data_IF_322979309022
#
_entry.id   IF_322979309022
#
_cell.length_a   1.000
_cell.length_b   1.000
_cell.length_c   1.000
_cell.angle_alpha   90.00
_cell.angle_beta   90.00
_cell.angle_gamma   90.00
#
_symmetry.space_group_name_H-M   'P 1'
#
loop_
_entity.id
_entity.type
_entity.pdbx_description
1 polymer ?
#
# COMPACT_ATOMS: atom_id res chain seq x y z
N UNK A 1 -76.27 -3.50 42.77
CA UNK A 1 -74.93 -3.77 43.10
C UNK A 1 -74.69 -5.03 43.19
N UNK A 2 -73.29 -4.72 42.13
CA UNK A 2 -72.31 -5.85 41.47
C UNK A 2 -71.60 -5.13 40.76
N UNK A 3 -70.38 -6.00 40.99
CA UNK A 3 -68.84 -4.47 40.57
C UNK A 3 -68.91 -4.81 39.17
N UNK A 4 -68.10 -3.76 38.70
CA UNK A 4 -67.43 -3.31 37.04
C UNK A 4 -66.07 -4.48 37.21
N UNK A 5 -65.50 -4.92 35.95
CA UNK A 5 -64.60 -5.39 35.58
C UNK A 5 -63.61 -4.38 34.98
N UNK A 6 -62.30 -4.31 35.86
CA UNK A 6 -61.51 -3.46 34.60
C UNK A 6 -60.18 -3.83 35.08
N UNK A 7 -59.88 -4.77 34.44
CA UNK A 7 -58.47 -5.57 33.67
C UNK A 7 -57.40 -4.62 33.00
N UNK A 8 -56.78 -3.97 33.80
CA UNK A 8 -55.94 -3.44 32.99
C UNK A 8 -54.43 -3.69 32.51
N UNK A 9 -54.35 -4.37 30.98
CA UNK A 9 -53.55 -5.05 30.64
C UNK A 9 -51.71 -3.84 30.50
N UNK A 10 -51.01 -4.11 31.10
CA UNK A 10 -49.91 -2.69 31.21
C UNK A 10 -48.98 -3.61 29.73
N UNK A 11 -49.39 -3.03 29.04
CA UNK A 11 -48.25 -3.64 27.78
C UNK A 11 -46.63 -2.79 27.82
N UNK A 12 -45.59 -3.13 28.48
CA UNK A 12 -44.75 -3.18 28.56
C UNK A 12 -43.83 -3.45 27.08
N UNK A 13 -43.82 -2.35 26.59
CA UNK A 13 -42.98 -2.04 25.05
C UNK A 13 -41.72 -2.14 25.37
N UNK A 14 -41.37 -3.26 25.19
CA UNK A 14 -39.91 -2.91 25.60
C UNK A 14 -39.01 -2.68 24.14
N UNK A 15 -38.72 -1.21 23.94
CA UNK A 15 -38.04 -0.84 23.15
C UNK A 15 -36.18 -1.28 23.16
N UNK A 16 -36.55 -2.36 22.70
CA UNK A 16 -34.62 -2.89 22.08
C UNK A 16 -34.16 -1.85 21.07
N UNK A 17 -33.44 -0.84 22.17
CA UNK A 17 -32.26 0.08 21.31
C UNK A 17 -31.49 -0.81 20.78
N UNK A 18 -31.52 -0.83 19.29
CA UNK A 18 -30.96 -1.22 18.56
C UNK A 18 -29.80 -0.89 18.38
N UNK A 19 -28.57 -0.58 19.18
CA UNK A 19 -27.43 -0.24 19.05
C UNK A 19 -26.71 -0.58 17.61
N UNK A 20 -25.94 0.77 16.93
CA UNK A 20 -25.51 0.14 15.48
C UNK A 20 -24.10 -0.70 16.27
N UNK A 21 -24.50 -1.84 15.90
CA UNK A 21 -22.90 -2.72 16.28
C UNK A 21 -21.52 -1.83 15.54
N UNK A 22 -21.43 -1.16 16.12
CA UNK A 22 -19.97 -0.73 15.24
C UNK A 22 -19.24 -1.89 14.27
N UNK A 23 -18.57 -2.07 13.42
CA UNK A 23 -18.02 -2.84 12.56
C UNK A 23 -16.34 -2.42 13.52
N UNK A 24 -16.12 -3.29 14.17
CA UNK A 24 -14.43 -3.13 15.23
C UNK A 24 -13.59 -3.26 13.71
N UNK A 25 -12.33 -2.70 14.16
CA UNK A 25 -11.54 -1.96 13.84
C UNK A 25 -10.73 -3.68 13.30
N UNK A 26 -10.40 -4.17 12.01
CA UNK A 26 -10.19 -5.24 11.23
C UNK A 26 -8.24 -4.69 10.75
N UNK A 27 -7.93 -5.38 12.15
CA UNK A 27 -6.25 -5.21 12.15
C UNK A 27 -5.61 -6.54 11.30
N UNK A 28 -4.97 -6.90 10.22
CA UNK A 28 -4.37 -7.77 9.32
C UNK A 28 -2.73 -7.13 9.52
N UNK A 29 -2.27 -7.87 9.84
CA UNK A 29 -0.27 -7.94 9.58
C UNK A 29 0.22 -9.14 8.07
N UNK A 30 0.95 -8.53 7.49
CA UNK A 30 1.39 -9.18 6.31
C UNK A 30 2.83 -8.91 6.42
N UNK A 31 3.44 -10.36 5.95
CA UNK A 31 5.43 -9.96 6.25
C UNK A 31 5.80 -10.64 4.33
N UNK A 32 6.44 -10.23 4.26
CA UNK A 32 7.47 -10.26 3.22
C UNK A 32 8.70 -10.22 2.92
N UNK A 33 9.34 -11.12 2.05
CA UNK A 33 11.06 -11.58 2.27
C UNK A 33 11.19 -10.68 0.93
N UNK A 34 12.35 -10.26 0.48
CA UNK A 34 12.99 -9.40 -0.36
C UNK A 34 14.03 -9.73 -1.10
N UNK A 35 14.19 -10.03 -1.96
CA UNK A 35 15.04 -10.79 -2.11
C UNK A 35 16.03 -10.75 -3.70
N UNK A 36 17.21 -10.60 -3.79
CA UNK A 36 17.58 -10.45 -5.20
C UNK A 36 18.51 -11.54 -5.92
N UNK A 37 18.17 -12.22 -6.86
CA UNK A 37 18.74 -13.28 -8.03
C UNK A 37 18.56 -14.54 -6.70
N UNK A 38 17.35 -14.52 -6.16
CA UNK A 38 16.79 -15.82 -5.00
C UNK A 38 17.48 -15.89 -3.55
N UNK A 39 18.46 -14.35 -3.69
CA UNK A 39 19.68 -13.96 -2.17
C UNK A 39 18.83 -13.34 -1.33
N UNK A 40 17.93 -13.55 -0.23
CA UNK A 40 17.23 -12.55 0.76
C UNK A 40 18.49 -11.26 0.45
N UNK A 41 17.40 -10.00 0.79
CA UNK A 41 18.53 -8.77 1.09
C UNK A 41 17.31 -8.23 2.34
N UNK A 42 16.39 -8.50 2.64
CA UNK A 42 15.53 -7.62 3.61
C UNK A 42 14.42 -8.68 4.15
N UNK A 43 13.51 -8.20 5.50
CA UNK A 43 12.22 -8.57 4.97
C UNK A 43 11.59 -7.24 5.45
N UNK A 44 10.39 -7.59 5.01
CA UNK A 44 9.34 -6.31 5.25
C UNK A 44 7.98 -7.22 6.53
N UNK A 45 7.81 -6.41 7.33
CA UNK A 45 6.32 -6.47 7.95
C UNK A 45 5.50 -4.94 7.87
N UNK A 46 4.24 -5.32 7.39
CA UNK A 46 2.88 -4.35 7.05
C UNK A 46 2.21 -4.75 8.37
N UNK A 47 1.28 -3.57 9.19
CA UNK A 47 0.72 -3.92 9.73
C UNK A 47 -0.33 -2.72 9.32
N UNK A 48 -1.89 -3.45 8.73
CA UNK A 48 -2.76 -2.50 8.34
C UNK A 48 -3.70 -2.49 9.13
N UNK A 49 -4.14 -1.58 9.53
CA UNK A 49 -5.61 -1.10 10.56
C UNK A 49 -7.08 -0.27 9.32
N UNK A 50 -8.24 -1.09 9.61
CA UNK A 50 -9.32 -0.78 8.86
C UNK A 50 -10.26 -0.63 9.77
N UNK A 51 -10.65 0.76 9.94
CA UNK A 51 -12.01 1.07 10.66
C UNK A 51 -13.45 1.27 9.77
N UNK A 52 -14.44 2.05 9.94
CA UNK A 52 -15.03 1.73 9.08
C UNK A 52 -14.87 3.23 7.83
N UNK A 53 -14.51 4.09 8.41
CA UNK A 53 -14.00 5.46 7.29
C UNK A 53 -12.67 5.89 7.57
N UNK A 54 -11.83 5.45 8.35
CA UNK A 54 -10.52 4.89 8.31
C UNK A 54 -9.35 4.03 8.44
N UNK A 55 -8.34 4.31 7.73
CA UNK A 55 -7.18 3.10 7.67
C UNK A 55 -5.73 3.70 8.24
N UNK A 56 -4.86 3.00 8.51
CA UNK A 56 -3.55 3.35 8.62
C UNK A 56 -2.72 1.76 8.25
N UNK A 57 -1.54 2.32 7.65
CA UNK A 57 -0.28 0.96 6.99
C UNK A 57 0.90 1.70 7.51
N UNK A 58 1.34 0.75 8.44
CA UNK A 58 2.67 0.81 9.07
C UNK A 58 3.57 -0.30 8.26
N UNK A 59 4.87 0.32 8.00
CA UNK A 59 5.61 -0.75 7.29
C UNK A 59 6.97 -0.64 7.93
N UNK A 60 7.24 -1.93 8.31
CA UNK A 60 9.09 -1.86 8.73
C UNK A 60 9.87 -2.81 7.90
N UNK A 61 11.38 -2.40 7.50
CA UNK A 61 11.81 -3.07 5.95
C UNK A 61 13.12 -3.34 6.73
N UNK A 62 13.57 -4.48 6.80
CA UNK A 62 15.50 -3.91 7.86
C UNK A 62 15.75 -5.55 6.86
N UNK A 63 16.99 -5.10 6.32
CA UNK A 63 17.95 -6.06 6.15
C UNK A 63 18.18 -7.36 6.67
N UNK A 64 18.37 -8.63 5.60
CA UNK A 64 18.55 -9.93 6.44
C UNK A 64 19.52 -10.60 5.95
N UNK A 65 19.82 -11.83 6.55
CA UNK A 65 20.65 -13.46 5.84
C UNK A 65 22.37 -12.15 5.67
N UNK A 66 23.08 -12.21 5.01
CA UNK A 66 24.05 -11.70 4.40
C UNK A 66 24.31 -10.31 4.23
N UNK A 67 23.47 -10.30 3.57
CA UNK A 67 23.29 -8.43 3.39
C UNK A 67 23.20 -7.71 4.93
N UNK A 68 23.02 -8.31 5.78
CA UNK A 68 23.01 -7.67 7.04
C UNK A 68 24.28 -7.18 7.99
N UNK A 69 25.06 -8.15 7.41
CA UNK A 69 26.61 -8.18 7.64
C UNK A 69 27.24 -6.97 6.66
N UNK A 70 26.28 -6.86 5.67
CA UNK A 70 27.64 -6.34 4.65
C UNK A 70 26.98 -4.72 4.88
N UNK A 71 25.59 -4.27 5.24
CA UNK A 71 25.13 -2.86 5.16
C UNK A 71 23.73 -3.23 6.50
N UNK A 72 23.81 -2.71 7.16
CA UNK A 72 22.13 -2.22 8.56
C UNK A 72 21.54 -1.51 7.71
N UNK A 73 20.66 -1.45 6.94
CA UNK A 73 19.56 -0.66 6.11
C UNK A 73 18.37 -0.93 6.92
N UNK A 74 17.63 -0.06 7.28
CA UNK A 74 16.42 0.18 7.91
C UNK A 74 15.69 1.31 7.30
N UNK A 75 13.69 0.61 6.66
CA UNK A 75 13.35 1.70 6.35
C UNK A 75 12.09 1.62 7.11
N UNK A 76 11.05 2.67 7.49
CA UNK A 76 9.98 2.68 7.84
C UNK A 76 9.06 3.37 7.04
N UNK A 77 8.21 3.09 7.05
CA UNK A 77 6.74 4.06 5.87
C UNK A 77 5.15 3.96 6.43
N UNK A 78 4.52 4.61 6.62
CA UNK A 78 3.43 4.88 7.03
C UNK A 78 2.16 5.88 6.02
N UNK A 79 0.87 5.39 5.82
CA UNK A 79 0.39 5.85 5.68
C UNK A 79 -0.96 5.83 6.08
N UNK A 80 -1.77 6.99 6.22
CA UNK A 80 -2.60 7.25 7.12
C UNK A 80 -3.98 8.04 6.48
N UNK A 81 -5.19 7.60 6.20
CA UNK A 81 -5.98 8.40 5.59
C UNK A 81 -7.60 7.81 5.75
N UNK A 82 -8.39 8.40 4.83
CA UNK A 82 -9.79 8.03 4.90
C UNK A 82 -9.96 7.00 4.03
N UNK A 83 -11.23 6.50 3.83
CA UNK A 83 -12.12 5.22 2.79
C UNK A 83 -13.01 6.06 2.28
N UNK A 84 -13.05 5.98 1.37
CA UNK A 84 -13.74 6.65 0.38
C UNK A 84 -14.01 5.61 -1.11
N UNK A 85 -15.67 5.12 -1.57
CA UNK A 85 -15.56 4.47 -1.79
C UNK A 85 -14.97 3.35 -2.21
N UNK A 86 -14.52 2.65 -0.81
CA UNK A 86 -13.95 1.26 -0.72
C UNK A 86 -12.41 1.48 -1.19
N UNK A 87 -11.91 2.82 -1.03
CA UNK A 87 -10.69 3.08 -1.90
C UNK A 87 -9.73 3.33 -0.73
N UNK A 88 -8.59 3.29 -0.48
CA UNK A 88 -7.76 4.03 0.28
C UNK A 88 -7.61 5.22 0.05
N UNK A 89 -7.72 6.19 0.55
CA UNK A 89 -7.30 7.96 -0.06
C UNK A 89 -6.60 8.18 1.26
N UNK A 90 -5.09 8.47 0.58
CA UNK A 90 -4.02 9.17 1.97
C UNK A 90 -4.23 10.55 1.92
N UNK A 91 -3.99 10.80 3.32
CA UNK A 91 -4.33 11.94 4.08
C UNK A 91 -2.63 12.48 4.25
N UNK A 92 -1.89 11.12 4.89
CA UNK A 92 -0.08 11.55 5.41
C UNK A 92 0.63 10.65 5.03
N UNK A 93 1.47 10.80 4.28
CA UNK A 93 2.36 9.32 3.73
C UNK A 93 3.51 9.88 4.36
N UNK A 94 4.41 9.09 5.45
CA UNK A 94 6.04 8.92 5.66
C UNK A 94 6.66 7.51 4.87
N UNK A 95 7.94 8.61 4.60
CA UNK A 95 8.89 7.41 4.43
C UNK A 95 9.87 8.00 5.01
N UNK A 96 10.84 6.86 5.68
CA UNK A 96 12.14 7.35 6.50
C UNK A 96 12.99 6.13 6.26
N UNK A 97 14.36 6.39 5.73
CA UNK A 97 15.08 4.88 5.73
C UNK A 97 16.37 5.19 5.93
N UNK A 98 17.20 4.68 6.70
CA UNK A 98 18.66 4.45 7.08
C UNK A 98 19.37 4.04 6.43
N UNK A 99 20.58 4.87 5.80
CA UNK A 99 21.62 3.89 4.51
C UNK A 99 22.88 4.04 5.63
N UNK A 100 23.54 3.06 5.90
CA UNK A 100 24.50 3.61 7.26
C UNK A 100 24.71 4.61 8.29
N UNK A 101 24.99 5.29 8.07
CA UNK A 101 24.75 6.91 8.36
C UNK A 101 24.09 8.05 8.27
N UNK A 102 23.71 7.85 7.03
CA UNK A 102 22.77 8.73 6.43
C UNK A 102 21.07 8.30 6.57
N UNK A 103 20.66 9.55 7.03
CA UNK A 103 19.21 9.27 7.43
C UNK A 103 18.14 9.96 6.23
N UNK A 104 17.35 9.74 5.63
CA UNK A 104 16.63 10.82 4.79
C UNK A 104 15.11 10.56 5.28
N UNK A 105 14.02 11.36 5.06
CA UNK A 105 12.46 11.56 5.29
C UNK A 105 12.29 11.98 4.40
N UNK A 106 10.80 11.85 4.27
CA UNK A 106 9.63 12.14 3.46
C UNK A 106 8.57 12.46 4.39
N UNK A 107 7.63 13.57 4.38
CA UNK A 107 6.18 13.54 4.68
C UNK A 107 6.03 14.13 3.38
N UNK A 108 4.39 14.15 3.25
CA UNK A 108 3.86 14.13 2.03
C UNK A 108 2.51 14.45 3.26
N UNK A 109 1.95 15.42 2.65
CA UNK A 109 0.34 15.87 3.01
C UNK A 109 -0.59 15.76 1.68
N UNK A 110 -2.23 15.00 1.93
CA UNK A 110 -2.69 14.98 0.76
C UNK A 110 -4.14 15.36 1.63
N UNK A 111 -4.66 15.93 0.54
CA UNK A 111 -6.47 16.44 0.48
C UNK A 111 -7.20 16.10 -0.62
N UNK A 112 -7.93 15.28 -0.68
CA UNK A 112 -8.78 15.02 -1.40
C UNK A 112 -8.42 14.40 -2.85
N UNK A 113 -6.83 13.62 -2.64
CA UNK A 113 -5.96 12.97 -3.57
C UNK A 113 -5.27 14.26 -4.59
N UNK A 114 -5.22 15.55 -3.85
CA UNK A 114 -3.98 16.16 -4.21
C UNK A 114 -2.84 16.86 -3.16
N UNK A 115 -1.77 16.51 -3.70
CA UNK A 115 -0.36 16.76 -2.26
C UNK A 115 -0.49 18.59 -2.37
N UNK A 116 -0.48 18.80 -0.88
CA UNK A 116 -0.51 20.06 -0.48
C UNK A 116 0.76 20.11 0.17
N UNK A 117 1.55 19.38 0.87
CA UNK A 117 2.75 19.64 1.42
C UNK A 117 3.96 18.38 1.24
N UNK A 118 4.88 18.81 0.74
CA UNK A 118 5.95 17.61 0.86
C UNK A 118 7.13 18.31 1.75
N UNK A 119 7.82 17.49 2.36
CA UNK A 119 8.61 17.65 3.39
C UNK A 119 9.49 16.59 2.95
N UNK A 120 11.01 17.05 3.31
CA UNK A 120 11.95 16.19 2.61
C UNK A 120 13.43 16.74 3.66
N UNK A 121 14.22 15.74 4.48
CA UNK A 121 14.98 15.68 5.26
C UNK A 121 16.01 15.01 4.65
N UNK A 122 17.67 15.46 4.71
CA UNK A 122 17.76 16.45 4.50
C UNK A 122 17.26 17.28 3.14
N UNK A 123 17.43 18.50 3.32
CA UNK A 123 16.55 19.46 1.74
C UNK A 123 17.40 18.64 0.20
N UNK A 124 17.02 18.51 -0.73
CA UNK A 124 17.58 17.50 -1.52
C UNK A 124 18.29 19.33 -2.05
N UNK A 125 19.68 18.68 -2.88
CA UNK A 125 20.28 19.60 -3.79
C UNK A 125 19.50 19.40 -4.76
N UNK A 126 18.78 20.57 -5.57
CA UNK A 126 18.45 20.09 -7.38
C UNK A 126 19.57 20.21 -8.02
N UNK A 127 19.73 18.61 -8.90
CA UNK A 127 20.94 18.18 -9.75
C UNK A 127 20.33 18.89 -11.20
N UNK A 128 21.79 19.14 -11.63
CA UNK A 128 21.57 19.69 -13.36
C UNK A 128 20.78 18.54 -13.74
N UNK A 129 19.79 18.44 -14.98
CA UNK A 129 18.77 17.56 -15.71
C UNK A 129 17.94 17.14 -14.82
N UNK A 130 17.63 17.71 -13.62
CA UNK A 130 16.26 17.05 -12.86
C UNK A 130 15.25 17.54 -13.83
N UNK A 131 13.94 16.22 -13.87
CA UNK A 131 12.57 16.87 -14.46
C UNK A 131 12.01 17.43 -13.27
N UNK A 132 11.42 18.50 -12.89
CA UNK A 132 10.54 19.28 -12.12
C UNK A 132 9.33 18.90 -11.75
N UNK A 133 9.31 18.77 -10.85
CA UNK A 133 7.69 18.57 -10.27
C UNK A 133 6.60 19.49 -10.64
N UNK A 134 5.93 19.57 -11.41
CA UNK A 134 4.88 21.11 -11.59
C UNK A 134 3.31 20.75 -10.59
N UNK A 135 2.85 22.21 -10.33
CA UNK A 135 1.10 21.70 -9.24
C UNK A 135 0.64 20.76 -9.68
N UNK A 136 0.67 20.50 -11.11
CA UNK A 136 -0.55 19.72 -12.46
C UNK A 136 0.01 18.03 -11.65
N UNK A 137 1.30 17.80 -11.08
CA UNK A 137 1.46 16.59 -11.34
C UNK A 137 1.23 15.93 -9.83
N UNK A 138 0.89 16.50 -9.32
CA UNK A 138 0.37 16.88 -7.60
C UNK A 138 -0.58 16.41 -7.45
N UNK A 139 -2.02 16.42 -8.44
CA UNK A 139 -3.48 16.17 -8.54
C UNK A 139 -3.52 14.89 -8.52
N UNK A 140 -4.57 14.16 -8.34
CA UNK A 140 -5.34 12.82 -8.35
C UNK A 140 -4.52 12.16 -8.04
N UNK A 141 -3.99 11.71 -7.07
CA UNK A 141 -2.19 10.97 -6.47
C UNK A 141 -2.34 10.22 -5.73
N UNK A 142 -1.93 9.12 -5.17
CA UNK A 142 -2.07 8.73 -4.28
C UNK A 142 -0.14 8.12 -3.45
N UNK A 143 -0.28 7.45 -2.24
CA UNK A 143 0.96 6.96 -2.12
C UNK A 143 1.45 5.95 -2.53
N UNK A 144 2.41 5.45 -2.73
CA UNK A 144 3.20 4.07 -2.99
C UNK A 144 2.30 2.86 -2.56
N UNK A 145 2.06 2.94 -1.41
CA UNK A 145 1.51 1.90 -0.39
C UNK A 145 -0.28 1.50 -0.56
N UNK A 146 -1.13 3.18 -0.18
CA UNK A 146 -2.08 2.79 -0.25
C UNK A 146 -2.70 2.49 -1.49
N UNK A 147 -1.87 3.03 -2.54
CA UNK A 147 -2.98 3.09 -4.09
C UNK A 147 -2.09 1.58 -4.66
N UNK A 148 -1.71 0.84 -4.15
CA UNK A 148 -1.67 -0.87 -4.29
C UNK A 148 -2.78 -1.55 -3.13
N UNK A 149 -3.64 -1.08 -2.50
CA UNK A 149 -4.67 -1.70 -2.11
C UNK A 149 -5.64 -1.17 -2.70
N UNK A 150 -6.54 -2.26 -3.17
CA UNK A 150 -7.82 -2.04 -4.09
C UNK A 150 -8.89 -2.77 -3.69
N UNK A 151 -10.47 -1.68 -4.12
CA UNK A 151 -11.14 -2.67 -3.60
C UNK A 151 -11.55 -4.07 -3.92
N UNK A 152 -12.47 -5.19 -3.38
CA UNK A 152 -12.00 -6.14 -4.00
C UNK A 152 -13.17 -6.78 -5.34
N UNK A 153 -14.16 -5.35 -5.29
CA UNK A 153 -14.78 -5.74 -6.42
C UNK A 153 -14.51 -4.83 -7.85
N UNK A 154 -13.23 -4.56 -7.19
CA UNK A 154 -12.58 -3.74 -8.82
C UNK A 154 -11.28 -4.78 -9.15
N UNK A 155 -11.63 -5.17 -10.34
CA UNK A 155 -10.08 -5.64 -11.07
C UNK A 155 -8.96 -5.02 -10.61
N UNK A 156 -8.15 -5.63 -10.11
CA UNK A 156 -7.04 -5.10 -9.24
C UNK A 156 -5.96 -4.86 -10.42
N UNK A 157 -6.13 -5.45 -11.86
CA UNK A 157 -5.43 -5.14 -13.06
C UNK A 157 -5.59 -4.33 -13.94
N UNK A 158 -6.72 -3.56 -13.71
CA UNK A 158 -7.16 -2.35 -14.88
C UNK A 158 -6.83 -0.78 -14.36
N UNK A 159 -6.01 -0.60 -13.20
CA UNK A 159 -5.99 0.36 -12.66
C UNK A 159 -4.46 0.99 -13.00
N UNK A 160 -4.33 2.57 -13.53
CA UNK A 160 -3.48 2.85 -13.41
C UNK A 160 -3.32 3.53 -12.59
N UNK A 161 -2.32 3.67 -11.86
CA UNK A 161 -1.62 3.90 -10.10
C UNK A 161 -1.04 5.23 -10.44
N UNK A 162 -1.72 6.61 -10.14
CA UNK A 162 -1.26 7.60 -9.93
C UNK A 162 0.10 8.16 -8.60
N UNK A 163 1.02 7.50 -8.37
CA UNK A 163 1.75 7.69 -7.17
C UNK A 163 2.56 8.70 -7.51
N UNK A 164 2.58 9.18 -5.98
CA UNK A 164 3.60 10.34 -5.41
C UNK A 164 4.19 10.29 -4.15
N UNK A 165 5.74 9.64 -4.13
CA UNK A 165 6.70 9.28 -3.26
C UNK A 165 6.80 10.01 -2.08
N UNK A 166 6.46 11.40 -2.96
CA UNK A 166 7.36 12.38 -1.47
C UNK A 166 8.23 12.98 -2.97
N UNK A 167 9.52 12.33 -3.47
CA UNK A 167 10.22 13.04 -4.32
C UNK A 167 9.88 12.89 -5.65
N UNK A 168 8.75 11.50 -5.85
CA UNK A 168 8.68 11.35 -7.69
C UNK A 168 7.57 11.24 -7.86
N UNK A 169 6.77 11.60 -9.34
CA UNK A 169 5.52 11.71 -9.18
C UNK A 169 5.51 10.22 -10.80
N UNK A 170 5.06 9.17 -10.68
CA UNK A 170 5.39 7.99 -11.50
C UNK A 170 3.59 7.61 -11.76
N UNK A 171 3.39 7.00 -12.86
CA UNK A 171 2.34 6.47 -13.07
C UNK A 171 2.69 4.30 -13.01
N UNK A 172 1.93 3.51 -12.16
CA UNK A 172 2.26 2.45 -12.27
C UNK A 172 1.04 2.10 -13.10
N UNK A 173 1.45 1.25 -14.38
CA UNK A 173 0.60 0.47 -15.20
C UNK A 173 0.27 -0.93 -14.81
N UNK A 174 -0.86 -1.30 -14.76
CA UNK A 174 -1.49 -2.86 -14.49
C UNK A 174 -1.83 -3.30 -16.10
N UNK A 175 -1.55 -4.54 -15.96
CA UNK A 175 -3.21 -5.07 -16.90
C UNK A 175 -2.59 -6.91 -16.73
N UNK A 176 -4.33 -7.08 -16.76
CA UNK A 176 -4.00 -8.44 -16.53
C UNK A 176 -3.49 -9.29 -17.30
N UNK A 177 -3.03 -10.58 -16.72
CA UNK A 177 -1.62 -11.48 -17.45
C UNK A 177 -2.64 -12.92 -16.85
N UNK A 178 -2.79 -13.00 -16.20
CA UNK A 178 -3.33 -14.41 -15.40
C UNK A 178 -3.49 -14.69 -13.96
N UNK A 179 -4.39 -15.88 -13.59
CA UNK A 179 -4.43 -16.14 -12.61
C UNK A 179 -3.24 -17.63 -12.19
N UNK A 180 -2.79 -17.15 -10.74
CA UNK A 180 -1.63 -17.84 -10.54
C UNK A 180 -1.81 -18.50 -8.93
N UNK A 181 -2.01 -20.20 -8.59
CA UNK A 181 -1.83 -20.27 -7.55
C UNK A 181 -1.06 -20.24 -6.52
N UNK A 182 -1.43 -19.18 -5.37
CA UNK A 182 -0.24 -18.70 -4.16
C UNK A 182 -0.47 -19.32 -3.29
N UNK A 183 0.44 -19.73 -2.06
CA UNK A 183 0.24 -19.97 -0.74
C UNK A 183 1.72 -19.71 -0.08
N UNK A 184 0.77 -19.39 0.73
CA UNK A 184 1.69 -18.31 1.99
C UNK A 184 1.05 -18.96 3.53
N UNK A 185 1.94 -18.05 4.45
CA UNK A 185 1.28 -18.44 6.14
C UNK A 185 0.03 -17.54 6.25
N UNK A 186 -1.38 -17.90 6.39
CA UNK A 186 -2.68 -17.01 6.14
C UNK A 186 -3.06 -17.12 4.96
N UNK A 187 -2.65 -17.64 3.72
CA UNK A 187 -3.30 -17.28 2.62
C UNK A 187 -2.96 -19.06 1.84
N UNK A 188 -3.88 -19.53 0.95
CA UNK A 188 -3.73 -20.30 0.37
C UNK A 188 -4.96 -20.58 -0.70
N UNK A 189 -4.87 -20.17 -2.24
CA UNK A 189 -5.96 -19.75 -3.45
C UNK A 189 -5.19 -19.09 -4.50
N UNK A 190 -5.88 -18.91 -5.27
CA UNK A 190 -5.31 -17.96 -6.43
C UNK A 190 -5.35 -16.48 -6.17
N UNK A 191 -4.07 -16.01 -7.35
CA UNK A 191 -3.58 -14.77 -6.91
C UNK A 191 -3.40 -14.35 -8.63
N UNK A 192 -4.24 -13.15 -8.80
CA UNK A 192 -4.88 -12.24 -10.26
C UNK A 192 -2.94 -11.41 -9.97
N UNK A 193 -2.46 -12.27 -11.53
CA UNK A 193 -1.31 -11.64 -11.61
C UNK A 193 -1.41 -10.19 -12.96
N UNK A 194 -0.60 -9.55 -12.12
CA UNK A 194 -0.60 -8.45 -13.77
C UNK A 194 0.58 -8.18 -14.39
N UNK A 195 0.82 -7.68 -15.44
CA UNK A 195 2.22 -7.02 -16.06
C UNK A 195 1.64 -5.88 -15.61
N UNK A 196 3.33 -5.46 -15.02
CA UNK A 196 3.36 -4.17 -14.00
C UNK A 196 4.26 -3.13 -15.36
N UNK A 197 3.93 -2.02 -15.59
CA UNK A 197 4.73 -0.94 -16.39
C UNK A 197 5.17 0.13 -15.56
N UNK A 198 6.54 0.52 -15.19
CA UNK A 198 6.80 1.93 -14.31
C UNK A 198 6.67 2.94 -15.70
N UNK A 199 6.02 4.33 -15.49
CA UNK A 199 6.13 5.09 -16.39
C UNK A 199 6.29 6.44 -15.31
N UNK A 200 7.32 6.75 -15.27
CA UNK A 200 7.91 7.80 -14.13
C UNK A 200 7.91 9.26 -15.33
N UNK A 201 7.15 10.31 -14.24
CA UNK A 201 6.80 11.41 -15.01
C UNK A 201 7.09 13.10 -14.16
N UNK A 202 7.73 13.12 -13.25
CA UNK A 202 8.41 13.87 -12.78
C UNK A 202 9.39 13.72 -11.32
N UNK A 203 10.07 14.27 -11.05
CA UNK A 203 10.46 13.94 -9.73
C UNK A 203 11.93 13.11 -9.84
N UNK A 204 12.48 13.48 -10.68
CA UNK A 204 14.02 12.51 -11.47
C UNK A 204 15.29 13.04 -11.72
N UNK A 205 16.28 12.59 -11.90
CA UNK A 205 17.31 12.76 -12.89
C UNK A 205 17.06 12.68 -14.16
N UNK A 206 16.93 13.29 -15.21
CA UNK A 206 17.15 12.78 -16.54
C UNK A 206 18.51 11.64 -16.97
N UNK A 207 17.94 10.32 -17.09
CA UNK A 207 19.10 9.54 -17.38
C UNK A 207 19.96 9.26 -16.60
N UNK A 208 19.01 8.96 -15.19
CA UNK A 208 19.83 8.00 -14.41
C UNK A 208 19.13 6.58 -14.64
N UNK A 209 20.33 5.92 -14.61
CA UNK A 209 19.98 4.63 -15.15
C UNK A 209 19.60 3.43 -14.71
N UNK A 210 19.22 3.44 -13.36
CA UNK A 210 17.89 2.77 -13.08
C UNK A 210 16.23 3.05 -13.19
N UNK A 211 16.45 4.31 -13.40
CA UNK A 211 15.27 4.93 -14.01
C UNK A 211 14.81 4.24 -15.14
N UNK A 212 16.00 4.56 -15.83
CA UNK A 212 15.75 4.63 -17.98
C UNK A 212 15.87 3.05 -18.10
N UNK A 213 16.25 2.16 -16.85
CA UNK A 213 16.42 0.66 -16.97
C UNK A 213 15.13 0.19 -17.01
N UNK A 214 14.11 0.60 -15.69
CA UNK A 214 12.94 -0.18 -15.14
C UNK A 214 11.66 0.56 -16.26
N UNK A 215 12.37 1.74 -16.81
CA UNK A 215 10.84 2.22 -17.54
C UNK A 215 11.05 1.47 -19.13
N UNK A 216 11.81 0.97 -19.20
CA UNK A 216 11.97 0.16 -20.49
C UNK A 216 11.88 -1.36 -20.61
N UNK A 217 11.11 -1.81 -19.38
CA UNK A 217 11.09 -3.30 -18.96
C UNK A 217 9.63 -3.40 -19.26
N UNK A 218 9.60 -4.94 -19.84
CA UNK A 218 8.37 -5.22 -20.30
C UNK A 218 7.36 -6.58 -19.50
N UNK A 219 8.43 -7.18 -18.29
CA UNK A 219 8.14 -8.31 -17.90
C UNK A 219 8.45 -8.46 -16.52
N UNK A 220 8.21 -7.08 -15.93
CA UNK A 220 7.78 -6.84 -14.68
C UNK A 220 6.22 -7.68 -14.18
N UNK A 221 6.23 -7.76 -12.95
CA UNK A 221 4.80 -8.91 -12.40
C UNK A 221 4.27 -8.08 -11.14
N UNK A 222 3.29 -8.03 -11.07
CA UNK A 222 2.76 -7.79 -9.63
C UNK A 222 1.58 -9.02 -9.37
N UNK A 223 1.38 -9.67 -8.34
CA UNK A 223 0.29 -10.31 -7.88
C UNK A 223 -0.72 -10.11 -6.64
N UNK A 224 -2.10 -9.93 -7.05
CA UNK A 224 -2.29 -9.75 -6.19
C UNK A 224 -3.39 -10.97 -5.48
N UNK A 225 -3.48 -10.83 -4.43
CA UNK A 225 -4.67 -11.98 -3.64
C UNK A 225 -5.87 -10.89 -3.13
N UNK A 226 -6.87 -11.39 -2.57
CA UNK A 226 -8.04 -11.17 -1.74
C UNK A 226 -7.75 -11.21 -0.11
N UNK A 227 -7.83 -10.77 0.40
CA UNK A 227 -7.92 -10.68 2.13
C UNK A 227 -9.39 -10.33 2.24
N UNK A 228 -10.21 -11.35 2.90
CA UNK A 228 -11.34 -11.77 3.01
C UNK A 228 -11.28 -10.89 4.39
N UNK A 229 -11.00 -10.37 5.52
CA UNK A 229 -10.76 -9.80 6.54
C UNK A 229 -10.88 -8.07 6.09
N UNK A 230 -9.93 -7.65 5.22
CA UNK A 230 -10.18 -6.73 4.24
C UNK A 230 -11.01 -6.11 3.22
N UNK A 231 -11.45 -7.36 3.07
CA UNK A 231 -12.49 -7.19 1.66
C UNK A 231 -11.77 -5.89 0.55
N UNK A 232 -9.90 -6.70 0.27
CA UNK A 232 -9.36 -5.83 -0.29
C UNK A 232 -8.71 -6.74 -1.01
N UNK A 233 -8.10 -6.23 -2.57
CA UNK A 233 -6.90 -7.11 -3.08
C UNK A 233 -5.54 -6.40 -2.80
N UNK A 234 -4.63 -7.13 -2.24
CA UNK A 234 -3.65 -6.51 -2.16
C UNK A 234 -2.24 -7.00 -2.70
N UNK A 235 -1.11 -6.67 -3.00
CA UNK A 235 0.20 -7.49 -3.35
C UNK A 235 0.72 -8.84 -2.21
N UNK A 236 0.68 -9.61 -3.35
CA UNK A 236 1.35 -11.03 -2.12
C UNK A 236 2.53 -11.12 -3.02
N UNK A 237 3.07 -10.75 -4.57
CA UNK A 237 4.00 -10.93 -5.07
C UNK A 237 4.60 -9.60 -5.82
N UNK A 238 5.54 -9.41 -6.17
CA UNK A 238 6.25 -8.79 -6.63
C UNK A 238 7.52 -8.57 -7.58
N UNK A 239 7.92 -9.31 -9.28
CA UNK A 239 9.09 -9.30 -9.69
C UNK A 239 9.43 -8.49 -11.09
N UNK A 240 10.84 -7.35 -10.29
CA UNK A 240 11.64 -6.89 -11.18
C UNK A 240 12.77 -7.34 -11.55
N UNK A 241 12.75 -7.83 -13.08
CA UNK A 241 14.40 -7.59 -13.60
C UNK A 241 14.63 -6.29 -12.94
N UNK A 242 16.23 -6.44 -12.76
CA UNK A 242 17.43 -5.95 -12.76
C UNK A 242 18.54 -6.71 -13.33
N UNK A 243 19.66 -5.29 -13.25
CA UNK A 243 21.37 -5.47 -14.39
C UNK A 243 21.79 -6.51 -13.28
N UNK A 244 21.33 -6.80 -12.45
CA UNK A 244 22.13 -7.79 -11.50
C UNK A 244 21.15 -8.94 -11.09
N UNK A 245 20.23 -9.39 -11.53
CA UNK A 245 19.27 -10.21 -11.61
C UNK A 245 17.87 -10.15 -11.22
N UNK A 246 17.08 -11.04 -10.81
CA UNK A 246 15.47 -10.23 -10.54
C UNK A 246 14.95 -9.91 -9.08
N UNK A 247 14.67 -9.06 -8.70
CA UNK A 247 14.48 -8.35 -7.33
C UNK A 247 12.55 -8.88 -7.33
N UNK A 248 12.69 -9.84 -6.38
CA UNK A 248 11.53 -10.41 -5.83
C UNK A 248 11.23 -9.94 -4.35
N UNK A 249 10.03 -9.52 -4.41
CA UNK A 249 9.02 -9.22 -2.89
C UNK A 249 8.19 -10.46 -3.01
N UNK A 250 8.07 -11.20 -1.99
CA UNK A 250 7.13 -12.78 -2.09
C UNK A 250 6.62 -12.62 -0.29
N UNK A 251 5.35 -12.57 -0.30
CA UNK A 251 4.52 -12.73 0.94
C UNK A 251 4.84 -13.78 1.29
N UNK A 252 5.30 -13.90 2.89
CA UNK A 252 5.66 -15.27 3.79
C UNK A 252 4.56 -15.20 5.07
N UNK A 253 3.44 -13.94 4.71
CA UNK A 253 2.22 -14.40 5.74
C UNK A 253 1.16 -13.33 5.07
N UNK A 254 -0.06 -13.58 4.59
CA UNK A 254 -1.01 -12.40 4.04
C UNK A 254 -1.99 -12.95 5.08
N UNK A 255 -3.11 -12.48 5.29
CA UNK A 255 -4.09 -12.92 6.09
C UNK A 255 -5.72 -12.62 4.87
N UNK A 256 -5.59 -14.09 4.32
CA UNK A 256 -6.34 -14.63 3.42
C UNK A 256 -7.94 -14.34 3.85
#
# INVERSE_FOLDING_TARGET
MQKRYFTFFLAMVFCAAQYPASAADVENRTNYTIALAGLPLANATFRTRKGESDYSIDAQIASAGVARLIVDTKAEMSSVGVISDSEFKPERFSFRYKYGKRIRQFHTTFAGGNVTETLMEPKQKKRKNWIPIRPQDLLSVTDPVSGLVMPADRDPCRAIIPVYDGEARLNLKLAHKREQKFQTEGFKGEAIVCSLRYEPKAGYRRGHGDIEYIRKLTNMEIWFAKSGPMNVYAPVFLSVPTKYGTLTIRATRFEG
#
